data_IF_498992860996
#
_entry.id   IF_498992860996
#
_cell.length_a   1.000
_cell.length_b   1.000
_cell.length_c   1.000
_cell.angle_alpha   90.00
_cell.angle_beta   90.00
_cell.angle_gamma   90.00
#
_symmetry.space_group_name_H-M   'P 1'
#
loop_
_entity.id
_entity.type
_entity.pdbx_description
1 polymer ?
#
# COMPACT_ATOMS: atom_id res chain seq x y z
N UNK A 1 13.62 -23.44 -3.09
CA UNK A 1 12.96 -22.18 -2.66
C UNK A 1 13.88 -20.65 -2.44
N UNK A 2 12.83 -19.96 -2.86
CA UNK A 2 14.17 -18.43 -3.34
C UNK A 2 14.40 -18.12 -1.87
N UNK A 3 13.83 -18.48 -0.74
CA UNK A 3 14.25 -17.69 0.62
C UNK A 3 12.92 -17.45 1.40
N UNK A 4 12.91 -17.12 3.17
CA UNK A 4 11.96 -16.68 3.40
C UNK A 4 11.75 -15.01 3.85
N UNK A 5 10.29 -14.84 3.20
CA UNK A 5 9.90 -13.48 3.19
C UNK A 5 9.07 -13.11 4.52
N UNK A 6 10.05 -12.30 5.70
CA UNK A 6 8.43 -11.72 6.66
C UNK A 6 7.80 -10.81 5.91
N UNK A 7 6.45 -10.99 5.98
CA UNK A 7 5.52 -9.91 5.25
C UNK A 7 4.66 -9.18 6.88
N UNK A 8 4.75 -8.17 7.28
CA UNK A 8 4.06 -7.47 8.18
C UNK A 8 3.01 -6.76 7.77
N UNK A 9 1.59 -6.44 8.25
CA UNK A 9 0.66 -6.25 8.01
C UNK A 9 0.24 -7.22 6.65
N UNK A 10 0.40 -8.13 6.44
CA UNK A 10 -0.06 -9.43 5.70
C UNK A 10 -1.19 -9.47 5.24
N UNK A 11 -2.34 -9.50 6.13
CA UNK A 11 -3.77 -9.55 6.19
C UNK A 11 -4.56 -8.35 5.84
N UNK A 12 -3.73 -7.60 5.73
CA UNK A 12 -3.96 -6.15 5.26
C UNK A 12 -4.03 -6.64 3.55
N UNK A 13 -4.93 -5.45 2.75
CA UNK A 13 -5.13 -5.24 1.44
C UNK A 13 -4.24 -5.39 0.68
N UNK A 14 -2.91 -4.62 0.48
CA UNK A 14 -1.85 -4.55 -0.25
C UNK A 14 -1.11 -5.74 0.42
N UNK A 15 -0.99 -6.21 1.61
CA UNK A 15 -0.09 -7.53 2.37
C UNK A 15 -0.43 -8.48 1.69
N UNK A 16 -1.99 -8.60 1.54
CA UNK A 16 -2.08 -9.99 1.33
C UNK A 16 -2.35 -10.31 -0.24
N UNK A 17 -2.38 -9.23 -1.02
CA UNK A 17 -1.34 -9.47 -2.59
C UNK A 17 -0.49 -9.76 -2.99
N UNK A 18 0.59 -8.73 -1.67
CA UNK A 18 1.84 -9.06 -2.19
C UNK A 18 2.17 -10.52 -1.60
N UNK A 19 1.47 -11.25 -0.75
CA UNK A 19 1.61 -12.83 -0.05
C UNK A 19 1.47 -13.67 -0.99
N UNK A 20 0.48 -13.10 -2.12
CA UNK A 20 0.05 -14.13 -2.96
C UNK A 20 1.10 -14.07 -4.14
N UNK A 21 1.33 -12.80 -4.68
CA UNK A 21 2.49 -12.86 -5.30
C UNK A 21 4.05 -13.54 -4.96
N UNK A 22 4.32 -13.00 -4.09
CA UNK A 22 5.60 -13.78 -3.06
C UNK A 22 5.61 -15.28 -3.12
N UNK A 23 4.31 -15.74 -2.86
CA UNK A 23 4.46 -17.33 -2.55
C UNK A 23 3.87 -17.97 -4.15
N UNK A 24 3.43 -17.06 -5.29
CA UNK A 24 3.59 -17.32 -7.02
C UNK A 24 4.98 -17.51 -7.29
N UNK A 25 6.26 -16.16 -6.73
CA UNK A 25 7.24 -16.12 -7.35
C UNK A 25 8.28 -17.66 -6.37
N UNK A 26 7.73 -18.26 -6.14
CA UNK A 26 8.70 -19.49 -4.88
C UNK A 26 9.16 -19.09 -3.35
N UNK A 27 8.92 -17.89 -3.21
CA UNK A 27 9.36 -17.66 -1.52
C UNK A 27 8.46 -17.70 -0.85
N UNK A 28 8.93 -18.73 0.49
CA UNK A 28 8.36 -18.76 1.73
C UNK A 28 7.68 -17.75 2.25
N UNK A 29 6.63 -17.69 2.97
CA UNK A 29 6.40 -16.41 3.41
C UNK A 29 5.90 -16.61 5.04
N UNK A 30 6.20 -15.70 6.34
CA UNK A 30 5.77 -15.50 7.23
C UNK A 30 4.64 -14.19 7.21
N UNK A 31 3.82 -14.31 7.94
CA UNK A 31 2.66 -13.74 7.51
C UNK A 31 2.94 -12.68 9.27
N UNK A 32 3.03 -11.72 9.79
CA UNK A 32 2.55 -10.97 11.31
C UNK A 32 1.99 -9.80 10.76
N UNK A 33 0.38 -9.57 11.94
CA UNK A 33 -0.76 -8.78 11.51
C UNK A 33 -1.76 -8.80 12.81
N UNK A 34 -1.36 -7.99 13.30
CA UNK A 34 -2.58 -7.45 14.69
C UNK A 34 -3.66 -8.04 14.49
N UNK A 35 -4.34 -7.57 13.39
CA UNK A 35 -5.87 -8.14 12.80
C UNK A 35 -6.88 -6.35 13.59
N UNK A 36 -6.57 -5.37 13.34
CA UNK A 36 -6.98 -4.36 13.83
C UNK A 36 -7.04 -3.41 13.23
N UNK A 37 -6.97 -3.89 11.59
CA UNK A 37 -7.69 -3.23 10.51
C UNK A 37 -7.81 -4.43 9.13
N UNK A 38 -7.97 -5.69 9.53
CA UNK A 38 -7.92 -7.05 8.78
C UNK A 38 -8.21 -7.91 9.51
N UNK A 39 -8.71 -9.32 8.79
CA UNK A 39 -9.27 -10.28 9.03
C UNK A 39 -8.33 -11.69 8.79
N UNK A 40 -8.44 -12.65 9.76
CA UNK A 40 -7.37 -13.93 9.30
C UNK A 40 -7.71 -14.46 8.26
N UNK A 41 -9.27 -14.48 8.04
CA UNK A 41 -10.11 -15.14 7.02
C UNK A 41 -9.77 -15.12 5.66
N UNK A 42 -8.62 -13.48 5.52
CA UNK A 42 -7.97 -13.37 4.21
C UNK A 42 -6.85 -14.33 3.64
N UNK A 43 -5.99 -15.03 4.73
CA UNK A 43 -5.19 -16.25 4.55
C UNK A 43 -6.05 -17.59 4.05
N UNK A 44 -7.69 -17.89 3.82
CA UNK A 44 -7.92 -18.78 3.24
C UNK A 44 -8.17 -18.23 1.94
N UNK A 45 -8.71 -17.21 1.47
CA UNK A 45 -8.39 -16.52 0.13
C UNK A 45 -7.09 -16.87 -0.75
N UNK A 46 -5.94 -16.35 0.35
CA UNK A 46 -4.60 -16.87 -0.29
C UNK A 46 -4.14 -18.13 -0.75
N UNK A 47 -4.74 -19.04 0.18
CA UNK A 47 -4.47 -20.78 0.27
C UNK A 47 -5.62 -21.26 -1.07
N UNK A 48 -6.31 -20.60 -1.44
CA UNK A 48 -7.24 -20.95 -2.34
C UNK A 48 -6.84 -20.55 -3.67
N UNK A 49 -5.52 -19.13 -4.01
CA UNK A 49 -5.45 -19.02 -5.06
C UNK A 49 -4.07 -19.82 -5.18
N UNK A 50 -3.17 -19.65 -4.01
CA UNK A 50 -1.72 -20.11 -4.22
C UNK A 50 -1.86 -21.68 -4.00
N UNK A 51 -2.73 -22.31 -3.34
CA UNK A 51 -2.48 -23.55 -3.03
C UNK A 51 -2.08 -23.96 -1.92
N UNK A 52 -1.28 -22.57 -1.26
CA UNK A 52 -0.19 -22.42 0.07
C UNK A 52 -0.97 -21.50 0.92
N UNK A 53 -1.08 -22.40 2.02
CA UNK A 53 -1.20 -21.52 3.61
C UNK A 53 0.09 -20.77 4.00
N UNK A 54 0.07 -19.77 4.01
CA UNK A 54 1.35 -18.81 4.72
C UNK A 54 1.84 -19.29 6.37
N UNK A 55 2.51 -19.32 6.60
CA UNK A 55 2.77 -18.85 8.84
C UNK A 55 2.28 -17.89 9.23
N UNK A 56 1.37 -18.19 9.46
CA UNK A 56 1.00 -16.55 10.16
C UNK A 56 0.64 -16.09 12.15
N UNK A 57 1.07 -14.94 12.65
CA UNK A 57 1.19 -14.96 13.78
C UNK A 57 0.59 -13.87 14.22
N UNK A 58 -0.40 -13.70 15.24
CA UNK A 58 -1.53 -12.61 14.96
C UNK A 58 -0.77 -12.03 16.64
N UNK A 59 0.16 -11.17 16.31
CA UNK A 59 0.76 -10.41 17.01
C UNK A 59 1.19 -8.51 16.67
N UNK A 60 1.26 -7.82 17.35
CA UNK A 60 1.63 -6.51 17.26
C UNK A 60 3.36 -6.05 16.61
N UNK A 61 3.89 -5.59 15.30
CA UNK A 61 5.03 -5.52 15.68
C UNK A 61 5.43 -4.57 16.47
N UNK A 62 4.71 -3.30 16.80
CA UNK A 62 5.07 -2.85 18.58
C UNK A 62 5.64 -3.78 19.53
N UNK A 63 5.44 -5.13 19.63
CA UNK A 63 5.26 -6.21 20.68
C UNK A 63 7.08 -6.40 20.18
N UNK A 64 7.96 -5.93 20.60
CA UNK A 64 9.52 -6.65 20.74
C UNK A 64 10.18 -7.88 20.75
N UNK A 65 9.50 -8.54 21.93
CA UNK A 65 9.09 -9.68 22.83
C UNK A 65 8.79 -10.71 21.53
N UNK A 66 7.43 -10.62 20.92
CA UNK A 66 6.63 -11.52 19.87
C UNK A 66 7.35 -10.84 18.76
N UNK A 67 7.83 -10.42 18.73
CA UNK A 67 8.17 -9.97 17.06
C UNK A 67 9.75 -10.57 16.85
N UNK A 68 10.41 -10.53 18.03
CA UNK A 68 11.75 -11.29 18.03
C UNK A 68 11.54 -13.31 18.24
N UNK A 69 10.82 -12.90 18.83
CA UNK A 69 10.47 -14.87 18.73
C UNK A 69 9.84 -15.14 17.33
N UNK A 70 9.52 -14.93 16.24
CA UNK A 70 9.20 -14.85 15.11
C UNK A 70 10.70 -14.84 14.09
N UNK A 71 11.09 -14.11 14.20
CA UNK A 71 12.69 -14.10 14.01
C UNK A 71 13.49 -15.56 14.58
N UNK A 72 13.51 -16.11 15.86
CA UNK A 72 14.07 -17.30 16.32
C UNK A 72 13.64 -18.29 15.57
N UNK A 73 12.31 -18.26 15.23
CA UNK A 73 11.59 -19.45 14.42
C UNK A 73 11.90 -19.17 13.16
N UNK A 74 12.18 -18.57 12.19
CA UNK A 74 11.99 -18.76 10.84
C UNK A 74 13.50 -17.73 10.79
N UNK A 75 14.36 -18.44 9.71
CA UNK A 75 15.35 -17.97 8.93
C UNK A 75 14.99 -16.55 8.06
N UNK A 76 14.55 -15.40 8.53
CA UNK A 76 14.22 -14.32 7.38
C UNK A 76 15.17 -13.55 6.68
N UNK A 77 14.91 -14.09 5.51
CA UNK A 77 16.20 -13.31 4.23
C UNK A 77 15.72 -12.18 3.73
N UNK A 78 14.53 -11.53 4.49
CA UNK A 78 13.95 -9.73 3.85
C UNK A 78 12.75 -10.36 4.49
N UNK A 79 11.91 -8.88 4.68
CA UNK A 79 11.11 -8.24 5.19
C UNK A 79 10.53 -7.30 4.01
N UNK A 80 8.97 -7.26 4.50
CA UNK A 80 8.18 -6.23 3.51
C UNK A 80 7.46 -5.73 4.63
N UNK A 81 7.59 -4.37 4.97
CA UNK A 81 6.97 -3.90 5.85
C UNK A 81 5.69 -2.54 5.45
N UNK A 82 4.21 -3.75 6.16
CA UNK A 82 3.02 -2.71 5.33
C UNK A 82 2.50 -2.60 6.94
N UNK A 83 2.82 -2.76 8.12
CA UNK A 83 1.89 -3.35 9.57
C UNK A 83 2.35 -1.33 9.71
N UNK A 84 0.92 -0.46 9.07
CA UNK A 84 0.61 1.06 9.64
C UNK A 84 -0.60 1.38 10.05
N UNK A 85 -0.99 2.54 10.74
CA UNK A 85 -2.24 2.89 10.58
C UNK A 85 -1.89 4.03 9.46
N UNK A 86 -3.05 3.84 8.77
CA UNK A 86 -3.13 4.47 7.18
C UNK A 86 -4.06 5.50 6.42
N UNK A 87 -5.06 5.65 7.55
CA UNK A 87 -5.74 6.79 7.44
C UNK A 87 -6.36 7.87 7.59
N UNK A 88 -5.88 8.78 6.53
CA UNK A 88 -5.39 10.34 6.38
C UNK A 88 -6.23 11.24 7.30
N UNK A 89 -7.56 10.74 7.50
CA UNK A 89 -8.27 11.73 8.30
C UNK A 89 -8.20 11.41 9.81
N UNK A 90 -8.63 10.10 9.99
CA UNK A 90 -8.18 9.57 11.14
C UNK A 90 -7.25 10.28 12.09
N UNK A 91 -6.25 9.87 11.07
CA UNK A 91 -4.29 10.48 11.78
C UNK A 91 -4.82 11.97 12.45
N UNK A 92 -5.47 12.61 11.38
CA UNK A 92 -5.74 14.17 11.88
C UNK A 92 -6.38 14.41 13.49
N UNK A 93 -7.39 13.00 13.53
CA UNK A 93 -7.97 13.25 15.08
C UNK A 93 -7.72 12.49 15.95
N UNK A 94 -6.62 10.95 15.53
CA UNK A 94 -5.61 10.48 16.75
C UNK A 94 -4.00 10.41 16.12
N UNK A 95 -3.74 11.83 16.52
CA UNK A 95 -1.55 11.75 15.58
C UNK A 95 -1.02 11.18 16.65
N UNK A 96 -1.22 10.92 18.14
CA UNK A 96 -0.59 9.98 18.79
C UNK A 96 -0.25 8.83 18.40
N UNK A 97 -1.61 8.24 18.43
CA UNK A 97 -1.88 6.76 17.56
C UNK A 97 -1.26 6.58 16.49
N UNK A 98 -1.27 7.01 15.52
CA UNK A 98 -0.26 7.14 14.56
C UNK A 98 1.19 7.33 14.82
N UNK A 99 1.74 7.89 15.77
CA UNK A 99 2.87 8.45 15.33
C UNK A 99 3.66 7.10 16.13
N UNK A 100 2.72 6.96 17.35
CA UNK A 100 2.93 5.41 18.25
C UNK A 100 3.19 4.03 17.69
N UNK A 101 2.17 3.96 17.24
CA UNK A 101 2.03 2.65 16.04
C UNK A 101 3.29 2.83 15.11
N UNK A 102 3.25 3.83 13.92
CA UNK A 102 4.17 3.46 12.76
C UNK A 102 5.29 3.62 12.73
N UNK A 103 5.79 4.35 13.85
CA UNK A 103 7.01 4.29 13.85
C UNK A 103 7.55 3.58 14.81
N UNK A 104 7.11 3.01 16.08
CA UNK A 104 7.64 2.17 16.98
C UNK A 104 7.53 0.73 16.19
N UNK A 105 6.76 0.18 15.59
CA UNK A 105 6.96 -1.24 14.60
C UNK A 105 7.88 -0.96 13.46
N UNK A 106 8.41 0.21 12.71
CA UNK A 106 9.33 -0.27 12.38
C UNK A 106 10.36 0.27 13.03
N UNK A 107 10.84 0.82 14.09
CA UNK A 107 12.15 0.86 15.19
C UNK A 107 12.52 -0.52 15.55
N UNK A 108 11.25 -1.15 16.01
CA UNK A 108 10.84 -2.69 16.43
C UNK A 108 11.75 -3.61 15.75
N UNK A 109 11.24 -3.19 14.51
CA UNK A 109 11.49 -4.17 13.47
C UNK A 109 13.00 -4.36 12.81
N UNK A 110 13.63 -2.87 13.17
CA UNK A 110 14.65 -2.79 12.38
C UNK A 110 15.72 -3.51 13.58
N UNK A 111 15.79 -3.30 14.76
CA UNK A 111 16.32 -3.85 16.00
C UNK A 111 16.40 -5.05 15.91
N UNK A 112 15.18 -5.83 15.66
CA UNK A 112 14.95 -7.63 14.78
C UNK A 112 15.79 -7.65 13.81
N UNK A 113 15.94 -7.15 12.95
CA UNK A 113 16.69 -7.28 11.43
C UNK A 113 18.11 -7.00 11.86
N UNK A 114 18.64 -6.08 12.85
CA UNK A 114 19.76 -5.91 12.73
C UNK A 114 20.21 -7.40 13.83
N UNK A 115 19.68 -7.84 15.12
CA UNK A 115 20.26 -8.98 15.99
C UNK A 115 20.06 -9.91 14.73
N UNK A 116 18.95 -10.49 14.14
CA UNK A 116 18.88 -11.67 13.36
C UNK A 116 19.93 -11.65 11.97
N UNK A 117 20.21 -10.69 11.46
CA UNK A 117 21.36 -10.31 10.62
C UNK A 117 20.23 -10.07 9.38
N UNK A 118 19.39 -10.18 9.11
CA UNK A 118 18.31 -9.83 8.13
C UNK A 118 18.69 -9.04 7.31
N UNK A 119 19.18 -9.11 5.34
CA UNK A 119 19.68 -8.65 4.72
C UNK A 119 19.05 -7.48 3.83
N UNK A 120 17.56 -7.49 4.05
CA UNK A 120 16.74 -6.58 2.91
C UNK A 120 15.32 -6.33 3.39
N UNK A 121 15.27 -5.26 3.16
CA UNK A 121 14.09 -4.26 3.38
C UNK A 121 13.14 -3.89 2.58
N UNK A 122 11.98 -3.81 2.10
CA UNK A 122 11.23 -3.39 1.56
C UNK A 122 10.35 -2.66 2.46
N UNK A 123 10.31 -1.52 2.12
CA UNK A 123 9.12 -0.41 2.81
C UNK A 123 8.02 0.23 2.48
N UNK A 124 6.98 0.00 2.78
CA UNK A 124 5.26 0.56 2.07
C UNK A 124 5.98 2.42 2.83
N UNK A 125 6.56 3.29 1.72
CA UNK A 125 6.48 4.68 1.85
C UNK A 125 4.74 4.97 1.14
N UNK A 126 4.89 6.39 0.74
CA UNK A 126 3.72 6.63 0.06
C UNK A 126 4.14 7.71 -0.46
N UNK A 127 3.23 8.47 -1.32
CA UNK A 127 3.44 9.48 -2.61
C UNK A 127 2.92 10.99 -1.59
N UNK A 128 2.33 11.02 -0.22
CA UNK A 128 2.13 11.52 0.60
C UNK A 128 3.36 12.30 1.54
N UNK A 129 4.34 11.76 1.23
CA UNK A 129 6.13 11.79 1.58
C UNK A 129 6.43 13.71 0.76
N UNK A 130 5.74 13.87 -0.12
CA UNK A 130 6.13 14.95 -1.01
C UNK A 130 5.05 16.14 -1.16
N UNK A 131 4.30 15.35 0.05
CA UNK A 131 3.25 17.09 0.41
C UNK A 131 2.34 17.15 -0.68
N UNK A 132 2.15 18.57 -0.95
CA UNK A 132 1.68 19.62 -2.11
C UNK A 132 3.03 19.86 -3.24
N UNK A 133 3.58 18.74 -4.17
CA UNK A 133 3.96 18.89 -5.02
C UNK A 133 3.97 20.37 -5.96
N UNK A 134 4.95 21.24 -6.25
CA UNK A 134 4.83 22.08 -7.39
C UNK A 134 4.88 21.91 -8.82
N UNK A 135 5.39 20.54 -8.89
CA UNK A 135 5.58 20.20 -10.47
C UNK A 135 5.27 18.78 -10.31
N UNK A 136 4.92 18.06 -11.39
CA UNK A 136 3.96 17.42 -11.87
C UNK A 136 4.20 16.28 -13.17
N UNK A 137 4.43 15.56 -13.40
CA UNK A 137 4.52 14.48 -12.34
C UNK A 137 5.32 14.75 -11.83
N UNK A 138 5.59 14.04 -10.45
CA UNK A 138 6.49 13.99 -9.23
C UNK A 138 7.25 12.42 -9.54
N UNK A 139 8.73 13.18 -9.36
CA UNK A 139 9.85 12.56 -9.86
C UNK A 139 10.61 11.93 -8.05
N UNK A 140 11.09 11.07 -7.98
CA UNK A 140 11.83 10.60 -6.93
C UNK A 140 12.81 11.59 -6.37
N UNK A 141 13.26 12.78 -7.02
CA UNK A 141 14.21 13.69 -6.61
C UNK A 141 13.36 15.00 -6.63
N UNK A 142 11.90 15.16 -6.60
CA UNK A 142 11.13 16.48 -6.06
C UNK A 142 11.87 16.31 -4.25
N UNK A 143 11.56 17.47 -3.93
CA UNK A 143 11.73 17.95 -2.90
C UNK A 143 10.54 17.21 -1.46
N UNK A 144 11.13 17.26 -0.58
CA UNK A 144 10.15 16.78 0.43
C UNK A 144 9.42 17.64 1.06
N UNK A 145 8.21 17.97 0.61
CA UNK A 145 7.35 19.43 1.46
C UNK A 145 7.29 18.62 2.94
N UNK A 146 7.12 19.67 4.03
CA UNK A 146 5.80 19.68 4.69
C UNK A 146 4.66 18.45 4.83
N UNK A 147 4.39 17.64 5.91
CA UNK A 147 3.03 16.96 5.33
C UNK A 147 2.12 17.14 5.48
N UNK A 148 1.37 16.96 4.84
CA UNK A 148 -0.36 17.43 4.92
C UNK A 148 -0.79 16.91 6.13
N UNK A 149 -0.37 15.71 7.02
CA UNK A 149 -1.08 14.93 7.65
C UNK A 149 -0.37 14.13 8.63
N UNK A 150 -0.37 13.97 9.86
CA UNK A 150 0.24 12.97 10.44
C UNK A 150 0.57 11.75 9.89
N UNK A 151 -0.35 10.40 9.38
CA UNK A 151 0.22 9.81 8.39
C UNK A 151 1.05 10.06 7.82
N UNK A 152 0.73 11.35 6.90
CA UNK A 152 2.11 11.27 5.90
C UNK A 152 3.18 11.84 6.68
N UNK A 153 3.16 12.61 7.93
CA UNK A 153 4.56 12.89 8.16
C UNK A 153 5.29 11.80 9.08
N UNK A 154 4.89 10.48 9.65
CA UNK A 154 5.35 9.02 10.07
C UNK A 154 5.84 8.52 8.72
N UNK A 155 5.34 8.98 7.52
CA UNK A 155 6.10 8.44 6.35
C UNK A 155 7.76 9.36 6.35
N UNK A 156 7.21 10.66 5.85
CA UNK A 156 8.44 11.19 6.48
C UNK A 156 9.78 10.61 7.45
N UNK A 157 9.65 10.76 8.41
CA UNK A 157 10.07 9.97 9.76
C UNK A 157 10.31 9.01 9.68
N UNK A 158 9.99 7.61 8.92
CA UNK A 158 10.36 6.30 8.66
C UNK A 158 11.70 6.40 7.77
N UNK A 159 11.20 7.08 6.64
CA UNK A 159 12.25 7.17 5.57
C UNK A 159 13.77 7.54 6.21
N UNK A 160 13.58 8.41 7.20
CA UNK A 160 14.70 9.50 7.83
C UNK A 160 15.25 8.39 8.65
N UNK A 161 14.54 7.49 9.44
CA UNK A 161 14.85 6.26 10.43
C UNK A 161 15.99 5.07 9.41
N UNK A 162 15.12 5.20 8.60
CA UNK A 162 15.65 3.92 7.85
C UNK A 162 16.88 4.27 7.39
N UNK A 163 17.21 5.40 6.39
CA UNK A 163 18.30 5.74 6.20
C UNK A 163 19.31 6.25 7.11
N UNK A 164 19.31 6.75 8.50
CA UNK A 164 19.62 7.28 9.50
C UNK A 164 20.62 5.46 10.07
N UNK A 165 19.50 4.94 10.17
CA UNK A 165 19.73 3.68 10.29
C UNK A 165 21.16 2.75 9.52
N UNK A 166 21.05 3.15 8.22
CA UNK A 166 21.84 2.40 7.23
C UNK A 166 22.89 3.24 6.86
N UNK A 167 23.23 4.60 7.10
CA UNK A 167 24.29 5.64 7.58
C UNK A 167 25.08 5.12 9.07
N UNK A 168 24.44 4.76 10.17
CA UNK A 168 24.92 4.41 11.13
C UNK A 168 26.07 2.96 10.71
N UNK A 169 25.73 2.40 9.93
CA UNK A 169 26.97 1.18 9.46
C UNK A 169 25.92 -0.26 9.58
N UNK A 170 24.66 0.06 9.81
CA UNK A 170 23.94 -1.51 9.86
C UNK A 170 24.27 -1.80 8.55
N UNK A 171 24.48 -3.45 8.54
CA UNK A 171 23.78 -4.07 7.56
C UNK A 171 23.15 -4.64 6.59
N UNK A 172 22.42 -4.26 6.15
CA UNK A 172 21.27 -4.32 5.63
C UNK A 172 20.87 -3.02 4.28
N UNK A 173 20.58 -4.20 3.31
CA UNK A 173 19.59 -2.61 2.20
C UNK A 173 18.38 -2.36 2.38
N UNK A 174 17.87 -1.26 1.88
CA UNK A 174 16.62 -1.00 1.94
C UNK A 174 15.83 -0.33 0.23
N UNK A 175 14.66 -0.84 0.15
CA UNK A 175 14.38 -0.27 -0.99
C UNK A 175 13.14 0.65 -0.59
N UNK A 176 12.77 1.71 -0.40
CA UNK A 176 11.34 2.95 -0.34
C UNK A 176 10.23 2.42 -1.30
N UNK A 177 9.27 2.16 -1.20
CA UNK A 177 8.39 2.03 -2.67
C UNK A 177 7.19 3.27 -2.00
N UNK A 178 7.36 4.36 -2.92
CA UNK A 178 6.66 5.51 -2.46
C UNK A 178 5.35 5.44 -3.62
N UNK A 179 4.02 4.92 -2.84
CA UNK A 179 2.89 4.03 -4.23
C UNK A 179 2.30 5.32 -3.89
N UNK A 180 1.21 5.75 -5.03
CA UNK A 180 0.16 6.27 -5.31
C UNK A 180 -1.28 5.44 -4.62
N UNK A 181 -2.04 5.52 -5.00
CA UNK A 181 -3.43 5.07 -4.50
C UNK A 181 -3.78 3.77 -5.19
N UNK A 182 -3.76 2.64 -4.00
CA UNK A 182 -3.95 1.30 -4.57
C UNK A 182 -5.26 1.03 -4.81
N UNK A 183 -5.84 0.66 -6.14
CA UNK A 183 -7.45 0.15 -5.84
C UNK A 183 -7.17 -0.85 -6.76
N UNK A 184 -8.83 -1.75 -6.68
CA UNK A 184 -8.77 -2.84 -7.68
C UNK A 184 -8.87 -4.36 -6.27
N UNK A 185 -8.98 -5.23 -7.03
CA UNK A 185 -8.91 -6.67 -6.23
C UNK A 185 -8.13 -7.44 -6.68
N UNK A 186 -8.05 -8.66 -6.29
CA UNK A 186 -7.40 -10.47 -6.83
C UNK A 186 -8.09 -10.26 -8.24
N UNK A 187 -8.02 -10.94 -9.28
CA UNK A 187 -8.72 -11.31 -10.25
C UNK A 187 -10.06 -12.48 -10.00
N UNK A 188 -9.30 -13.10 -9.03
CA UNK A 188 -10.21 -14.37 -8.33
C UNK A 188 -11.42 -13.93 -7.41
N UNK A 189 -11.54 -12.81 -7.17
CA UNK A 189 -12.60 -11.95 -6.42
C UNK A 189 -12.48 -12.60 -5.19
N UNK A 190 -11.07 -13.08 -4.65
CA UNK A 190 -10.97 -14.06 -3.29
C UNK A 190 -10.24 -12.98 -2.46
N UNK A 191 -9.62 -12.12 -2.54
CA UNK A 191 -8.92 -11.42 -1.45
C UNK A 191 -8.75 -10.11 -2.20
N UNK A 192 -9.18 -8.39 -1.45
CA UNK A 192 -9.41 -7.41 -1.97
C UNK A 192 -9.53 -6.25 -0.67
N UNK A 193 -10.28 -4.79 -1.16
CA UNK A 193 -9.63 -4.14 0.23
C UNK A 193 -11.31 -4.42 0.83
N UNK A 194 -11.29 -4.92 2.20
CA UNK A 194 -12.76 -4.83 3.31
C UNK A 194 -11.83 -4.00 4.19
N UNK A 195 -12.61 -2.64 4.16
CA UNK A 195 -12.18 -2.11 5.69
C UNK A 195 -13.09 -2.04 6.63
N UNK A 196 -13.11 -2.05 7.82
CA UNK A 196 -13.59 -2.36 8.71
C UNK A 196 -14.59 -1.29 9.30
N UNK A 197 -15.57 -1.12 9.27
CA UNK A 197 -16.54 -0.02 9.04
C UNK A 197 -16.68 0.58 7.72
N UNK A 198 -16.69 1.97 8.29
CA UNK A 198 -17.07 3.31 7.09
C UNK A 198 -15.56 3.42 6.32
N UNK A 199 -15.58 2.62 5.11
CA UNK A 199 -14.40 2.85 4.51
C UNK A 199 -14.01 4.65 4.31
N UNK A 200 -13.02 4.52 4.62
CA UNK A 200 -11.85 5.78 4.04
C UNK A 200 -11.45 6.50 2.43
N UNK A 201 -11.41 5.58 2.26
CA UNK A 201 -10.85 5.02 0.91
C UNK A 201 -11.73 5.62 -0.47
N UNK A 202 -11.71 6.02 -1.42
CA UNK A 202 -12.77 5.94 -2.14
C UNK A 202 -13.61 4.95 -3.01
N UNK A 203 -12.33 3.86 -3.33
CA UNK A 203 -13.27 2.87 -4.04
C UNK A 203 -13.87 1.95 -3.41
N UNK A 204 -13.53 1.87 -2.46
CA UNK A 204 -14.39 0.61 -1.07
C UNK A 204 -16.17 1.55 -0.96
N UNK A 205 -15.74 2.69 -0.43
CA UNK A 205 -17.16 3.63 -0.53
C UNK A 205 -18.10 3.52 -1.73
N UNK A 206 -17.28 3.91 -2.63
CA UNK A 206 -17.92 4.24 -4.44
C UNK A 206 -18.69 2.55 -4.53
N UNK A 207 -17.48 1.28 -4.78
CA UNK A 207 -18.28 0.10 -4.61
C UNK A 207 -19.64 -0.48 -3.78
N UNK A 208 -19.57 0.23 -2.52
CA UNK A 208 -20.38 -0.07 -1.23
C UNK A 208 -21.69 0.92 -2.28
N UNK A 209 -21.27 2.03 -2.49
CA UNK A 209 -22.80 2.84 -3.42
C UNK A 209 -23.24 2.00 -4.27
N UNK A 210 -22.54 1.71 -5.09
CA UNK A 210 -23.07 0.94 -6.26
C UNK A 210 -23.97 -0.48 -5.86
N UNK A 211 -23.54 -0.96 -4.95
CA UNK A 211 -23.95 -1.97 -4.08
C UNK A 211 -25.22 -1.70 -3.44
N UNK A 212 -25.83 -0.47 -3.61
CA UNK A 212 -26.55 -0.48 -2.82
C UNK A 212 -26.92 -0.12 -0.90
N UNK A 213 -25.43 -0.28 -1.08
CA UNK A 213 -25.19 -0.16 0.89
C UNK A 213 -24.96 1.05 1.30
N UNK A 214 -24.73 1.63 0.23
CA UNK A 214 -24.52 2.99 1.06
C UNK A 214 -25.52 4.33 -0.26
N UNK A 215 -25.81 5.13 0.63
CA UNK A 215 -27.16 5.77 -0.25
C UNK A 215 -26.50 6.47 -1.12
N UNK A 216 -25.06 7.50 -1.03
CA UNK A 216 -24.63 8.32 -2.07
C UNK A 216 -23.16 8.37 -1.76
N UNK A 217 -22.04 8.79 -2.80
CA UNK A 217 -20.92 9.03 -2.52
C UNK A 217 -20.67 10.52 -2.77
N UNK A 218 -20.12 10.83 -1.97
CA UNK A 218 -19.95 12.56 -1.45
C UNK A 218 -18.55 12.75 -2.90
N UNK A 219 -18.37 13.25 -3.59
CA UNK A 219 -16.98 14.29 -4.06
C UNK A 219 -16.97 15.13 -3.44
N UNK A 220 -15.05 15.44 -2.29
CA UNK A 220 -15.12 16.83 -1.90
C UNK A 220 -14.62 17.93 -3.35
N UNK A 221 -15.02 18.96 -2.85
CA UNK A 221 -14.90 19.99 -4.05
C UNK A 221 -15.02 19.80 -5.39
N UNK A 222 -15.34 20.68 -6.03
CA UNK A 222 -16.01 21.35 -7.59
C UNK A 222 -14.70 22.45 -7.99
N UNK A 223 -13.84 23.22 -6.86
CA UNK A 223 -13.35 24.03 -7.54
C UNK A 223 -11.73 24.33 -7.65
N UNK A 224 -11.26 23.32 -7.68
CA UNK A 224 -9.98 22.93 -7.49
C UNK A 224 -9.42 23.13 -9.22
N UNK A 225 -8.26 23.91 -9.45
CA UNK A 225 -8.13 23.60 -10.63
C UNK A 225 -7.56 22.60 -11.66
N UNK A 226 -8.42 22.16 -11.76
CA UNK A 226 -8.49 20.57 -12.60
C UNK A 226 -9.83 21.01 -13.77
N UNK A 227 -9.28 20.08 -14.96
CA UNK A 227 -10.72 20.20 -15.96
C UNK A 227 -11.79 20.07 -15.39
N UNK A 228 -12.23 19.26 -14.28
CA UNK A 228 -13.67 18.90 -13.71
C UNK A 228 -13.62 19.50 -12.29
N UNK A 229 -13.11 20.32 -11.68
CA UNK A 229 -13.00 20.69 -10.66
C UNK A 229 -12.53 19.88 -9.22
N UNK A 230 -12.55 18.38 -9.78
CA UNK A 230 -11.83 17.49 -8.49
C UNK A 230 -10.80 17.23 -8.46
N UNK A 231 -10.49 16.60 -7.22
CA UNK A 231 -8.98 16.06 -7.06
C UNK A 231 -8.54 15.08 -8.05
N UNK A 232 -7.43 15.46 -8.55
CA UNK A 232 -6.67 13.53 -9.24
C UNK A 232 -5.48 13.17 -8.52
N UNK A 233 -5.38 12.07 -8.89
CA UNK A 233 -4.86 10.84 -8.43
C UNK A 233 -4.10 9.87 -9.81
N UNK A 234 -3.20 9.65 -9.04
CA UNK A 234 -2.56 8.32 -9.90
C UNK A 234 -3.19 6.96 -9.15
N UNK A 235 -4.06 6.31 -9.74
CA UNK A 235 -5.01 5.39 -9.62
C UNK A 235 -4.23 3.70 -9.99
N UNK A 236 -3.38 3.31 -8.94
CA UNK A 236 -2.83 1.93 -9.17
C UNK A 236 -3.66 0.83 -9.03
N UNK A 237 -3.59 -0.20 -10.07
CA UNK A 237 -4.07 -1.64 -9.28
C UNK A 237 -3.09 -2.58 -8.47
N UNK A 238 -3.54 -3.08 -7.78
CA UNK A 238 -3.16 -3.45 -6.50
C UNK A 238 -2.19 -4.39 -6.56
N UNK A 239 -2.38 -5.60 -7.96
CA UNK A 239 -1.58 -6.71 -8.42
C UNK A 239 -0.89 -6.11 -8.47
N UNK A 240 -0.54 -5.18 -9.45
CA UNK A 240 0.64 -4.44 -10.25
C UNK A 240 1.17 -3.88 -9.09
N UNK A 241 0.85 -3.30 -8.08
CA UNK A 241 1.74 -3.27 -6.93
C UNK A 241 2.53 -4.33 -5.96
N UNK A 242 1.54 -5.09 -6.13
CA UNK A 242 2.23 -6.20 -5.25
C UNK A 242 3.35 -6.87 -5.86
N UNK A 243 3.53 -6.50 -7.29
CA UNK A 243 4.80 -6.83 -8.19
C UNK A 243 5.43 -6.23 -8.29
N UNK A 244 5.57 -4.87 -7.69
CA UNK A 244 6.37 -4.10 -7.61
C UNK A 244 7.34 -3.93 -6.35
N UNK A 245 6.82 -5.09 -5.45
CA UNK A 245 7.07 -5.04 -4.23
C UNK A 245 8.09 -6.31 -4.47
N UNK A 246 7.73 -7.20 -5.22
CA UNK A 246 8.56 -8.41 -5.83
C UNK A 246 10.26 -8.14 -6.31
N UNK A 247 9.65 -7.11 -7.45
CA UNK A 247 10.98 -6.73 -8.10
C UNK A 247 11.94 -5.61 -6.98
N UNK A 248 11.34 -5.36 -6.67
CA UNK A 248 12.31 -4.44 -5.51
C UNK A 248 13.22 -5.32 -4.44
N UNK A 249 12.22 -6.35 -4.03
CA UNK A 249 12.83 -7.12 -3.60
C UNK A 249 14.12 -8.26 -4.49
N UNK A 250 13.23 -8.79 -5.14
CA UNK A 250 14.63 -9.48 -5.91
C UNK A 250 15.70 -8.82 -6.74
N UNK A 251 15.60 -7.13 -6.75
CA UNK A 251 16.75 -6.42 -7.27
C UNK A 251 17.95 -6.40 -5.92
N UNK A 252 17.47 -6.45 -4.74
CA UNK A 252 17.93 -6.34 -3.60
C UNK A 252 18.53 -7.64 -3.03
N UNK A 253 18.37 -8.49 -3.31
CA UNK A 253 18.56 -9.90 -3.08
C UNK A 253 19.80 -10.63 -4.47
N UNK A 254 19.67 -10.05 -5.50
CA UNK A 254 20.02 -10.89 -6.64
C UNK A 254 21.13 -9.62 -7.10
N UNK A 255 20.84 -8.02 -6.90
CA UNK A 255 21.97 -7.49 -7.73
C UNK A 255 22.95 -7.26 -6.44
N UNK A 256 24.51 -7.35 -6.98
CA UNK A 256 25.37 -7.33 -6.25
C UNK A 256 25.70 -5.53 -5.58
N UNK A 257 25.20 -4.70 -6.91
CA UNK A 257 26.14 -3.52 -6.87
C UNK A 257 24.63 -2.58 -6.53
N UNK A 258 23.65 -3.59 -5.80
CA UNK A 258 22.29 -2.66 -5.71
C UNK A 258 22.82 -1.39 -4.36
N UNK A 259 22.07 -0.43 -4.74
CA UNK A 259 22.76 0.39 -3.72
C UNK A 259 21.81 0.08 -2.41
N UNK A 260 22.65 0.48 -0.90
CA UNK A 260 22.11 0.14 0.21
C UNK A 260 21.00 0.66 0.16
N UNK A 261 20.53 1.97 -0.23
CA UNK A 261 18.87 2.78 0.23
C UNK A 261 18.71 3.65 -0.87
N UNK A 262 17.84 2.54 -1.77
CA UNK A 262 16.90 3.13 -2.42
C UNK A 262 15.80 3.41 -2.79
N UNK A 263 15.04 4.47 -3.43
CA UNK A 263 13.77 4.70 -3.63
C UNK A 263 13.03 4.76 -5.13
N UNK A 264 11.86 4.52 -4.68
CA UNK A 264 10.97 4.42 -6.39
C UNK A 264 9.53 4.95 -5.93
N UNK A 265 9.24 5.59 -7.56
CA UNK A 265 7.75 5.83 -7.17
C UNK A 265 6.65 4.70 -8.11
N UNK A 266 6.29 3.99 -7.20
CA UNK A 266 5.22 3.17 -8.15
C UNK A 266 3.56 3.91 -8.10
N UNK A 267 3.63 4.51 -9.46
CA UNK A 267 2.37 4.38 -10.14
C UNK A 267 2.09 4.33 -11.66
N UNK A 268 1.29 4.90 -12.18
CA UNK A 268 0.65 4.45 -13.54
C UNK A 268 1.61 5.67 -14.33
N UNK A 269 2.13 6.69 -13.84
CA UNK A 269 2.56 7.89 -14.57
C UNK A 269 1.22 8.84 -14.92
N UNK A 270 0.01 8.44 -14.67
CA UNK A 270 -1.33 8.80 -15.13
C UNK A 270 -1.98 9.71 -14.29
N UNK A 271 -2.49 10.64 -14.14
CA UNK A 271 -3.74 11.63 -13.49
C UNK A 271 -4.72 11.31 -13.42
N UNK A 272 -5.75 10.89 -12.79
CA UNK A 272 -7.66 10.63 -12.88
C UNK A 272 -7.96 11.77 -12.23
N UNK A 273 -9.22 12.28 -12.53
CA UNK A 273 -10.02 13.46 -11.95
C UNK A 273 -10.60 12.04 -10.83
N UNK A 274 -11.10 12.77 -9.43
CA UNK A 274 -12.57 11.52 -8.90
C UNK A 274 -13.66 11.52 -9.65
N UNK A 275 -14.02 12.40 -10.53
CA UNK A 275 -15.43 12.59 -11.61
C UNK A 275 -14.79 11.51 -13.00
N UNK A 276 -13.90 11.56 -13.50
CA UNK A 276 -13.57 10.86 -14.53
C UNK A 276 -13.45 9.07 -13.91
N UNK A 277 -12.95 8.90 -12.63
CA UNK A 277 -13.00 7.67 -12.19
C UNK A 277 -14.81 7.28 -12.01
N UNK A 278 -15.24 7.97 -11.35
CA UNK A 278 -16.83 7.63 -11.45
C UNK A 278 -17.51 7.42 -12.60
N UNK A 279 -16.91 7.83 -13.47
CA UNK A 279 -17.26 7.59 -14.62
C UNK A 279 -16.80 6.32 -15.94
N UNK A 280 -15.56 6.20 -15.58
CA UNK A 280 -14.69 4.80 -15.98
C UNK A 280 -15.18 3.80 -14.96
N UNK A 281 -15.64 3.75 -13.94
CA UNK A 281 -16.25 2.93 -13.31
C UNK A 281 -17.73 2.24 -13.39
N UNK A 282 -18.45 3.39 -14.09
CA UNK A 282 -19.86 3.16 -14.55
C UNK A 282 -20.05 2.62 -15.63
N UNK A 283 -18.85 3.12 -16.71
CA UNK A 283 -18.86 2.38 -17.95
C UNK A 283 -18.25 0.76 -18.15
N UNK A 284 -17.30 0.68 -17.54
CA UNK A 284 -16.42 -0.68 -17.19
C UNK A 284 -17.52 -1.72 -16.28
N UNK A 285 -18.50 -1.40 -15.54
CA UNK A 285 -19.06 -2.17 -14.45
C UNK A 285 -20.78 -2.02 -15.26
N UNK A 286 -21.18 -1.21 -15.76
CA UNK A 286 -22.39 -0.64 -16.43
C UNK A 286 -23.43 -0.40 -15.05
N UNK A 287 -22.79 -0.07 -13.89
CA UNK A 287 -23.63 0.27 -12.75
C UNK A 287 -23.30 1.41 -12.49
N UNK A 288 -24.63 2.15 -12.16
CA UNK A 288 -24.75 3.76 -11.97
C UNK A 288 -24.52 4.01 -10.19
N UNK A 289 -23.21 5.05 -10.43
CA UNK A 289 -23.18 5.59 -8.97
C UNK A 289 -23.72 6.92 -8.42
N UNK A 290 -25.05 6.67 -7.18
CA UNK A 290 -25.22 7.74 -6.94
C UNK A 290 -24.21 8.81 -6.11
N UNK A 291 -23.86 10.14 -6.90
CA UNK A 291 -22.96 10.66 -6.21
C UNK A 291 -23.65 12.46 -5.72
N UNK A 292 -23.10 13.16 -4.71
CA UNK A 292 -23.14 14.45 -4.67
C UNK A 292 -21.95 14.65 -4.41
N UNK A 293 -22.13 16.64 -5.00
CA UNK A 293 -20.80 17.46 -4.74
C UNK A 293 -20.89 18.01 -3.81
N UNK A 294 -20.17 18.03 -2.70
CA UNK A 294 -19.95 18.63 -1.02
C UNK A 294 -18.20 19.75 -0.81
N UNK A 295 -18.32 20.35 0.18
CA UNK A 295 -16.96 20.65 0.68
C UNK A 295 -15.85 20.39 0.16
N UNK A 296 -14.54 20.62 0.02
CA UNK A 296 -13.35 20.31 0.08
C UNK A 296 -13.28 19.68 1.91
N UNK A 297 -12.35 18.40 1.18
CA UNK A 297 -12.12 17.87 2.41
C UNK A 297 -10.83 18.26 3.41
N UNK A 298 -10.41 18.28 4.30
CA UNK A 298 -9.42 19.01 5.00
C UNK A 298 -8.00 17.97 4.58
N UNK A 299 -6.80 18.61 4.31
CA UNK A 299 -5.72 17.72 3.90
C UNK A 299 -5.85 17.00 2.36
N UNK A 300 -6.66 17.41 1.63
CA UNK A 300 -6.53 16.68 0.33
C UNK A 300 -6.21 18.08 -0.43
N UNK A 301 -4.76 17.31 -0.82
CA UNK A 301 -4.06 18.02 -1.99
C UNK A 301 -4.87 17.97 -3.74
N UNK A 302 -4.29 18.93 -4.40
CA UNK A 302 -5.19 19.20 -5.61
C UNK A 302 -5.38 18.20 -7.05
N UNK A 303 -3.86 18.26 -6.83
CA UNK A 303 -3.11 16.90 -7.67
C UNK A 303 -1.89 16.15 -7.38
N UNK A 304 -2.51 15.35 -7.35
CA UNK A 304 -0.90 14.26 -7.90
C UNK A 304 -0.43 12.81 -8.27
N UNK A 305 0.62 12.60 -9.08
CA UNK A 305 0.68 11.57 -10.32
C UNK A 305 2.03 10.99 -10.44
N UNK A 306 2.73 10.07 -10.40
CA UNK A 306 3.88 9.64 -10.49
C UNK A 306 4.44 9.98 -11.46
N UNK A 307 6.03 10.74 -11.70
CA UNK A 307 6.67 10.19 -13.05
C UNK A 307 7.59 8.93 -12.52
N UNK A 308 7.12 7.73 -13.27
CA UNK A 308 7.29 6.33 -13.30
C UNK A 308 8.42 5.52 -13.76
N UNK A 309 9.58 6.21 -14.62
CA UNK A 309 10.00 6.13 -15.31
C UNK A 309 11.68 5.33 -14.62
N UNK A 310 11.60 5.96 -12.90
CA UNK A 310 13.00 5.34 -12.63
C UNK A 310 12.49 3.89 -12.03
N UNK A 311 11.65 3.60 -12.33
CA UNK A 311 10.77 1.95 -11.62
C UNK A 311 10.47 1.20 -13.14
N UNK A 312 10.11 1.75 -14.34
CA UNK A 312 10.02 1.24 -15.13
C UNK A 312 11.58 0.60 -15.71
N UNK A 313 12.50 1.83 -15.71
CA UNK A 313 13.98 1.37 -16.13
C UNK A 313 14.93 0.61 -15.03
N UNK A 314 14.74 0.45 -14.05
CA UNK A 314 15.43 0.45 -13.08
C UNK A 314 15.56 -1.14 -12.30
N UNK A 315 14.03 -1.24 -12.37
CA UNK A 315 13.29 -2.26 -11.48
C UNK A 315 12.51 -2.94 -13.06
N UNK A 316 12.74 -2.87 -14.09
CA UNK A 316 11.95 -3.47 -14.87
C UNK A 316 10.63 -3.88 -14.79
N UNK A 317 9.82 -3.09 -14.02
CA UNK A 317 8.66 -3.29 -13.97
C UNK A 317 7.67 -1.83 -14.08
N UNK A 318 6.45 -2.35 -14.55
CA UNK A 318 5.36 -1.52 -15.26
C UNK A 318 3.96 -1.77 -14.40
N UNK A 319 3.26 -0.73 -14.68
CA UNK A 319 1.57 -1.28 -14.28
C UNK A 319 1.08 -1.58 -15.46
N UNK A 320 0.35 -2.96 -15.56
CA UNK A 320 0.50 -3.52 -16.83
C UNK A 320 -1.66 -3.51 -17.06
N UNK A 321 -2.12 -3.08 -15.86
CA UNK A 321 -3.36 -3.21 -16.01
C UNK A 321 -4.13 -1.97 -16.33
N UNK A 322 -5.35 -1.94 -17.00
CA UNK A 322 -6.23 -0.92 -16.89
C UNK A 322 -7.03 -0.22 -16.02
N UNK A 323 -7.22 0.77 -16.08
CA UNK A 323 -8.06 1.58 -15.25
C UNK A 323 -9.39 1.05 -14.88
N UNK A 324 -9.81 0.71 -16.26
CA UNK A 324 -11.24 -0.16 -16.38
C UNK A 324 -11.09 -1.68 -15.80
N UNK A 325 -10.24 -2.56 -16.15
CA UNK A 325 -9.62 -3.97 -15.57
C UNK A 325 -9.75 -4.15 -13.85
N UNK A 326 -9.06 -2.81 -13.44
CA UNK A 326 -8.99 -2.15 -11.95
C UNK A 326 -9.77 -1.96 -11.53
N UNK A 327 -11.13 -1.32 -11.78
CA UNK A 327 -12.34 -0.76 -11.36
C UNK A 327 -13.49 -1.86 -11.68
N UNK A 328 -13.39 -3.09 -12.56
CA UNK A 328 -13.89 -4.17 -13.08
C UNK A 328 -13.79 -5.26 -11.45
N UNK A 329 -12.37 -5.27 -11.39
CA UNK A 329 -11.78 -6.35 -10.16
C UNK A 329 -12.51 -5.50 -8.69
N UNK A 330 -12.38 -4.60 -8.50
CA UNK A 330 -12.92 -3.95 -7.45
C UNK A 330 -14.22 -4.42 -7.23
N UNK A 331 -15.19 -4.13 -8.11
CA UNK A 331 -16.27 -4.00 -8.40
C UNK A 331 -17.01 -5.89 -8.03
N UNK A 332 -15.72 -6.45 -8.98
CA UNK A 332 -16.12 -7.90 -8.79
C UNK A 332 -15.51 -8.79 -6.88
N UNK A 333 -14.98 -7.89 -6.83
CA UNK A 333 -14.83 -8.39 -5.39
C UNK A 333 -16.18 -7.79 -4.50
N UNK A 334 -16.33 -6.53 -4.66
CA UNK A 334 -17.48 -6.13 -3.82
C UNK A 334 -18.91 -6.96 -3.75
N UNK A 335 -19.00 -7.37 -5.22
CA UNK A 335 -19.83 -8.55 -5.18
C UNK A 335 -19.93 -9.55 -4.57
N UNK A 336 -18.36 -10.43 -4.69
CA UNK A 336 -18.45 -11.51 -3.99
C UNK A 336 -18.61 -11.28 -2.02
N UNK A 337 -18.07 -10.17 -1.99
CA UNK A 337 -18.50 -9.68 -0.30
C UNK A 337 -20.15 -10.40 -0.07
N UNK A 338 -20.66 -9.42 -1.05
CA UNK A 338 -22.22 -9.95 -0.94
C UNK A 338 -22.51 -11.18 -1.19
N UNK A 339 -22.21 -11.88 -1.32
CA UNK A 339 -22.60 -13.46 -1.55
C UNK A 339 -22.32 -14.19 0.10
N UNK A 340 -20.95 -13.32 0.50
CA UNK A 340 -20.88 -14.06 2.19
C UNK A 340 -21.05 -14.05 3.07
N UNK A 341 -22.27 -12.71 3.34
CA UNK A 341 -22.53 -12.29 4.07
C UNK A 341 -24.37 -12.95 3.68
#
# INVERSE_FOLDING_TARGET
MKGTILVTGGTGYIGSHTTVELISAGYKVVVVDNLSNSRREVLDGVEAITGKRPEFYAIDCCDQGALRQVFREHPIDAVIHFAASKAVGESVQKPLLYYRNNILSLITLLECMQEFATKALVFSSSCTVYGQPDVLPVSEDAPILPATSPYGNTKQINEEIIRDTILSGADFRATLLRYFNPIGAHPSALIGEEPNGVPQNLIPYLTQTAAGIREVLSVFGTDYNTPDGSCIRDYINVVDLAKAHIAALDRMLQAKEAPQLDMFNIGTGRGVSVIELIEKFETATGVKVLHRYVDRREGDIEAIWAEATKSNEVLGWHAEKSLEETLRSAWDWQCALAKRG
#
